data_IF_600999183558
#
_entry.id   IF_600999183558
#
_cell.length_a   1.000
_cell.length_b   1.000
_cell.length_c   1.000
_cell.angle_alpha   90.00
_cell.angle_beta   90.00
_cell.angle_gamma   90.00
#
_symmetry.space_group_name_H-M   'P 1'
#
loop_
_entity.id
_entity.type
_entity.pdbx_description
1 polymer ?
#
# COMPACT_ATOMS: atom_id res chain seq x y z
N UNK A 1 -4.49 10.07 -7.49
CA UNK A 1 -3.62 9.40 -8.48
C UNK A 1 -3.77 8.22 -8.67
N UNK A 2 -4.08 7.95 -10.28
CA UNK A 2 -4.12 6.48 -10.81
C UNK A 2 -3.34 6.14 -11.50
N UNK A 3 -2.23 5.01 -11.32
CA UNK A 3 -0.89 4.47 -12.13
C UNK A 3 -1.72 2.92 -12.39
N UNK A 4 -2.31 3.05 -13.70
CA UNK A 4 -2.81 1.65 -14.38
C UNK A 4 -2.00 1.11 -15.11
N UNK A 5 -1.81 -0.45 -15.32
CA UNK A 5 -1.73 -0.74 -16.47
C UNK A 5 -0.05 -0.96 -17.26
N UNK A 6 1.01 -0.25 -16.45
CA UNK A 6 2.56 0.14 -15.88
C UNK A 6 3.12 -1.16 -16.33
N UNK A 7 3.39 -1.76 -17.10
CA UNK A 7 4.11 -3.26 -16.95
C UNK A 7 5.58 -3.01 -16.54
N UNK A 8 5.98 -1.83 -17.31
CA UNK A 8 7.54 -1.50 -17.26
C UNK A 8 7.85 -0.48 -15.96
N UNK A 9 6.68 0.02 -15.43
CA UNK A 9 6.99 0.88 -14.18
C UNK A 9 7.75 -0.26 -12.98
N UNK A 10 8.76 -0.08 -12.82
CA UNK A 10 9.53 -1.07 -11.80
C UNK A 10 10.01 -0.07 -10.46
N UNK A 11 9.64 0.85 -10.25
CA UNK A 11 9.40 2.27 -8.65
C UNK A 11 8.39 3.55 -9.07
N UNK A 12 8.46 3.74 -7.93
CA UNK A 12 7.83 5.32 -8.00
C UNK A 12 8.83 6.48 -7.76
N UNK A 13 10.01 6.54 -8.40
CA UNK A 13 11.09 7.46 -8.59
C UNK A 13 10.42 8.51 -8.93
N UNK A 14 10.40 9.66 -8.61
CA UNK A 14 10.10 10.72 -9.08
C UNK A 14 8.47 11.54 -8.07
N UNK A 15 8.28 10.82 -7.98
CA UNK A 15 7.14 11.50 -6.63
C UNK A 15 7.64 11.27 -4.63
N UNK A 16 8.59 11.59 -4.83
CA UNK A 16 9.24 11.72 -3.56
C UNK A 16 8.62 12.83 -2.54
N UNK A 17 8.85 13.97 -3.49
CA UNK A 17 8.03 15.73 -2.92
C UNK A 17 6.28 15.26 -2.57
N UNK A 18 6.22 14.14 -3.10
CA UNK A 18 4.22 14.01 -2.42
C UNK A 18 4.50 13.96 -1.20
N UNK A 19 3.87 14.71 -0.64
CA UNK A 19 3.36 14.38 1.11
C UNK A 19 1.32 14.25 1.41
N UNK A 20 0.97 14.34 0.31
CA UNK A 20 -0.26 14.14 0.76
C UNK A 20 -1.22 13.92 -1.22
N UNK A 21 -1.90 12.85 -1.32
CA UNK A 21 -2.90 13.13 -1.93
C UNK A 21 -4.58 13.90 -1.08
N UNK A 22 -5.11 14.43 -2.05
CA UNK A 22 -5.99 15.00 -1.70
C UNK A 22 -7.65 13.95 -2.26
N UNK A 23 -6.81 13.45 -3.26
CA UNK A 23 -7.59 12.30 -3.64
C UNK A 23 -7.42 10.88 -3.21
N UNK A 24 -8.20 9.83 -3.88
CA UNK A 24 -7.48 7.87 -3.67
C UNK A 24 -6.12 8.00 -4.28
N UNK A 25 -4.93 7.24 -3.97
CA UNK A 25 -4.35 6.18 -4.84
C UNK A 25 -5.04 4.70 -4.95
N UNK A 26 -4.72 4.34 -6.38
CA UNK A 26 -4.93 3.51 -7.14
C UNK A 26 -4.00 3.03 -7.92
N UNK A 27 -2.73 1.86 -7.56
CA UNK A 27 -2.05 1.26 -8.22
C UNK A 27 -2.74 -0.01 -8.78
N UNK A 28 -2.38 -0.39 -9.57
CA UNK A 28 -3.40 -1.37 -10.37
C UNK A 28 -2.58 -2.45 -11.41
N UNK A 29 -2.56 -3.32 -11.49
CA UNK A 29 -2.20 -4.41 -12.48
C UNK A 29 -0.63 -3.77 -12.87
N UNK A 30 0.30 -4.06 -12.13
CA UNK A 30 1.66 -4.15 -12.44
C UNK A 30 2.94 -4.90 -12.53
N UNK A 31 3.13 -5.68 -12.87
CA UNK A 31 3.62 -7.08 -13.40
C UNK A 31 5.29 -6.76 -12.75
N UNK A 32 6.09 -5.12 -12.80
CA UNK A 32 7.24 -4.98 -12.10
C UNK A 32 7.82 -4.38 -10.88
N UNK A 33 6.34 -3.77 -10.37
CA UNK A 33 6.80 -3.05 -9.46
C UNK A 33 6.83 -4.23 -7.93
N UNK A 34 8.13 -3.50 -7.30
CA UNK A 34 8.58 -4.38 -6.22
C UNK A 34 8.53 -4.20 -5.28
N UNK A 35 7.93 -2.67 -4.38
CA UNK A 35 8.12 -2.17 -3.39
C UNK A 35 7.24 -0.87 -3.71
N UNK A 36 6.95 -0.15 -2.91
CA UNK A 36 6.66 1.38 -2.76
C UNK A 36 7.46 2.83 -2.33
N UNK A 37 8.72 2.15 -2.65
CA UNK A 37 9.81 2.90 -2.69
C UNK A 37 9.70 4.04 -3.27
N UNK A 38 9.46 5.35 -2.51
CA UNK A 38 9.38 6.50 -4.05
C UNK A 38 8.28 7.38 -3.13
N UNK A 39 7.08 6.51 -2.61
CA UNK A 39 6.48 6.94 -1.31
C UNK A 39 6.75 7.48 0.04
N UNK A 40 7.50 7.64 0.26
CA UNK A 40 8.62 7.35 1.91
C UNK A 40 7.68 8.71 2.50
N UNK A 41 7.30 10.14 1.66
CA UNK A 41 7.07 11.40 2.15
C UNK A 41 5.51 11.79 1.98
N UNK A 42 4.95 10.45 1.65
CA UNK A 42 3.61 10.59 1.67
C UNK A 42 2.84 10.23 2.80
N UNK A 43 2.03 10.86 3.73
CA UNK A 43 1.29 11.23 5.01
C UNK A 43 0.07 10.82 5.23
N UNK A 44 -0.40 11.47 3.85
CA UNK A 44 -2.06 10.97 3.98
C UNK A 44 -2.51 10.91 2.64
N UNK A 45 -3.78 10.00 2.20
CA UNK A 45 -4.77 10.15 0.97
C UNK A 45 -5.64 10.25 1.57
N UNK A 46 -6.76 11.48 0.92
CA UNK A 46 -8.15 11.68 1.46
C UNK A 46 -9.19 10.85 0.45
N UNK A 47 -8.70 10.15 -0.25
CA UNK A 47 -9.82 8.88 -0.64
C UNK A 47 -9.33 7.52 -0.59
N UNK A 48 -9.81 6.60 -1.86
CA UNK A 48 -9.66 5.14 -1.73
C UNK A 48 -8.48 4.98 -2.17
N UNK A 49 -7.76 3.63 -1.13
CA UNK A 49 -6.21 3.58 -1.30
C UNK A 49 -6.25 2.02 -1.40
N UNK A 50 -6.10 1.71 -3.37
CA UNK A 50 -6.22 0.57 -3.75
C UNK A 50 -5.11 -0.20 -4.49
N UNK A 51 -4.61 -1.45 -4.11
CA UNK A 51 -3.36 -2.28 -4.37
C UNK A 51 -3.81 -3.51 -4.92
N UNK A 52 -3.55 -3.51 -6.07
CA UNK A 52 -3.98 -4.84 -7.09
C UNK A 52 -3.45 -5.19 -8.17
N UNK A 53 -3.14 -6.73 -8.22
CA UNK A 53 -2.68 -7.09 -9.29
C UNK A 53 -1.15 -6.98 -9.46
N UNK A 54 -0.43 -7.10 -8.83
CA UNK A 54 0.86 -6.87 -8.66
C UNK A 54 1.36 -8.65 -8.49
N UNK A 55 2.32 -8.79 -9.27
CA UNK A 55 2.89 -9.75 -9.07
C UNK A 55 4.37 -10.12 -7.93
N UNK A 56 4.58 -9.25 -8.84
CA UNK A 56 6.25 -9.08 -8.02
C UNK A 56 6.64 -8.13 -6.94
N UNK A 57 5.55 -7.38 -6.45
CA UNK A 57 5.50 -6.83 -5.12
C UNK A 57 5.84 -7.57 -3.80
N UNK A 58 6.95 -7.19 -3.11
CA UNK A 58 7.30 -8.27 -1.88
C UNK A 58 6.46 -7.84 -0.57
N UNK A 59 6.65 -6.02 -0.23
CA UNK A 59 6.54 -5.48 0.58
C UNK A 59 5.64 -4.42 0.30
N UNK A 60 4.91 -3.45 1.09
CA UNK A 60 4.76 -2.60 1.03
C UNK A 60 5.79 -1.09 1.73
N UNK A 61 6.97 -1.62 1.72
CA UNK A 61 8.38 -0.39 2.39
C UNK A 61 7.76 0.64 1.35
N UNK A 62 8.32 1.44 2.31
CA UNK A 62 7.70 3.07 1.75
C UNK A 62 6.51 3.98 1.68
N UNK A 63 5.78 3.47 2.57
CA UNK A 63 4.39 3.65 3.30
C UNK A 63 4.75 3.97 4.99
N UNK A 64 5.76 4.12 4.93
CA UNK A 64 6.27 3.99 6.91
C UNK A 64 5.08 5.25 7.24
N UNK A 65 5.35 6.54 6.32
CA UNK A 65 4.43 7.23 7.03
C UNK A 65 3.21 7.86 7.03
N UNK A 66 2.87 6.84 6.25
CA UNK A 66 1.23 7.08 5.93
C UNK A 66 0.58 6.80 7.25
N UNK A 67 -0.07 8.45 7.33
CA UNK A 67 -0.65 8.18 9.07
C UNK A 67 -2.25 8.56 8.60
N UNK A 68 -2.86 8.94 7.55
CA UNK A 68 -4.10 8.79 7.02
C UNK A 68 -4.78 8.30 5.62
N UNK A 69 -5.93 7.87 5.73
CA UNK A 69 -6.20 7.13 4.74
C UNK A 69 -8.38 7.63 4.77
N UNK A 70 -8.36 8.37 4.13
CA UNK A 70 -9.97 9.33 3.97
C UNK A 70 -10.46 8.32 3.64
N UNK A 71 -10.28 7.29 2.82
CA UNK A 71 -11.47 6.24 1.99
C UNK A 71 -11.03 4.87 2.62
N UNK A 72 -12.15 3.74 1.81
CA UNK A 72 -11.65 2.31 2.04
C UNK A 72 -10.01 2.20 1.38
N UNK A 73 -9.19 1.17 2.48
CA UNK A 73 -8.04 0.93 1.90
C UNK A 73 -8.33 -0.50 1.62
N UNK A 74 -8.18 -0.87 -0.07
CA UNK A 74 -7.81 -2.23 -0.17
C UNK A 74 -6.66 -2.68 -0.53
N UNK A 75 -6.52 -3.94 -0.35
CA UNK A 75 -5.16 -4.23 -0.85
C UNK A 75 -5.25 -6.19 -1.25
N UNK A 76 -5.17 -6.09 -2.53
CA UNK A 76 -6.12 -7.60 -3.26
C UNK A 76 -5.52 -7.80 -4.25
N UNK A 77 -5.43 -9.59 -4.56
CA UNK A 77 -4.94 -9.92 -5.78
C UNK A 77 -3.92 -9.75 -5.87
N UNK A 78 -3.18 -9.32 -4.78
CA UNK A 78 -1.27 -9.67 -5.47
C UNK A 78 -0.94 -11.02 -5.15
N UNK A 79 -1.15 -12.20 -6.36
CA UNK A 79 -1.32 -13.28 -5.75
C UNK A 79 0.53 -14.09 -5.37
N UNK A 80 1.54 -13.52 -6.03
CA UNK A 80 2.47 -13.79 -6.21
C UNK A 80 3.98 -13.62 -4.65
N UNK A 81 4.15 -12.94 -4.80
CA UNK A 81 4.95 -12.38 -3.62
C UNK A 81 4.51 -11.10 -2.47
N UNK A 82 3.45 -10.70 -2.63
CA UNK A 82 3.38 -10.06 -1.53
C UNK A 82 2.93 -10.32 0.29
N UNK A 83 3.57 -10.29 0.69
CA UNK A 83 4.10 -10.78 2.56
C UNK A 83 4.03 -10.44 3.58
N UNK A 84 4.36 -8.65 3.20
CA UNK A 84 5.23 -7.67 4.37
C UNK A 84 4.54 -6.43 4.18
N UNK A 85 3.57 -6.33 5.19
CA UNK A 85 2.91 -5.36 5.61
C UNK A 85 3.23 -4.29 6.69
N UNK A 86 3.88 -4.37 7.26
CA UNK A 86 4.67 -3.89 8.29
C UNK A 86 5.10 -2.18 7.91
N UNK A 87 4.76 -1.82 6.69
CA UNK A 87 5.18 -0.19 6.58
C UNK A 87 4.10 0.43 7.11
N UNK A 88 2.21 -0.01 7.46
CA UNK A 88 1.33 0.10 7.60
C UNK A 88 0.84 -0.13 8.90
N UNK A 89 2.06 -0.76 9.93
CA UNK A 89 1.22 -0.58 11.42
C UNK A 89 1.53 0.59 11.73
N UNK A 90 2.00 1.94 11.61
CA UNK A 90 1.72 3.14 12.21
C UNK A 90 0.44 3.64 11.76
N UNK A 91 0.05 3.45 10.58
CA UNK A 91 -1.23 4.02 10.43
C UNK A 91 -2.33 3.35 11.07
N UNK A 92 -2.34 1.81 11.23
CA UNK A 92 -3.38 1.26 11.82
C UNK A 92 -3.39 1.18 13.40
N UNK A 93 -1.92 1.52 13.93
CA UNK A 93 -1.61 1.52 15.52
C UNK A 93 -2.00 3.19 15.99
N UNK A 94 -2.11 4.42 15.63
CA UNK A 94 -1.89 5.39 15.43
C UNK A 94 -2.82 6.60 14.55
N UNK A 95 -2.99 6.20 13.17
CA UNK A 95 -3.16 6.92 12.07
C UNK A 95 -5.00 6.96 12.13
N UNK A 96 -5.52 7.10 11.19
CA UNK A 96 -7.02 7.79 11.26
C UNK A 96 -7.33 6.25 9.56
N UNK A 97 -8.37 5.87 9.19
CA UNK A 97 -8.72 4.94 8.10
C UNK A 97 -10.40 4.53 8.22
N UNK A 98 -10.91 3.86 7.28
CA UNK A 98 -12.11 3.54 7.57
C UNK A 98 -11.98 1.99 7.59
N UNK A 99 -12.92 1.58 6.27
CA UNK A 99 -12.66 -0.06 6.52
C UNK A 99 -11.61 -0.56 5.69
N UNK A 100 -10.89 -1.31 6.25
CA UNK A 100 -9.79 -2.41 5.39
C UNK A 100 -10.16 -3.29 4.56
N UNK A 101 -9.82 -3.84 3.69
CA UNK A 101 -9.47 -5.07 3.23
C UNK A 101 -8.19 -5.73 2.51
N UNK A 102 -7.84 -6.49 3.06
CA UNK A 102 -6.59 -7.48 2.64
C UNK A 102 -6.82 -8.71 2.67
N UNK A 103 -7.41 -9.14 1.56
CA UNK A 103 -7.22 -10.74 0.52
C UNK A 103 -6.84 -11.25 -0.16
N UNK A 104 -6.43 -12.48 -0.61
CA UNK A 104 -6.46 -12.88 -1.75
C UNK A 104 -4.99 -12.45 -2.00
N UNK A 105 -4.12 -12.07 -1.22
CA UNK A 105 -2.75 -12.03 -1.42
C UNK A 105 -2.16 -13.32 -0.63
N UNK A 106 -0.69 -13.47 -0.85
CA UNK A 106 -0.30 -14.84 -0.32
C UNK A 106 -0.14 -14.42 1.59
N UNK A 107 0.16 -13.51 1.57
CA UNK A 107 -0.12 -13.60 3.36
C UNK A 107 -1.29 -12.40 3.49
N UNK A 108 -2.01 -12.44 4.41
CA UNK A 108 -3.61 -11.73 4.78
C UNK A 108 -3.79 -11.79 5.92
N UNK A 109 -2.81 -10.63 6.89
CA UNK A 109 -2.68 -10.10 8.22
C UNK A 109 -3.98 -9.45 8.54
N UNK A 110 -5.23 -9.99 9.16
CA UNK A 110 -6.31 -8.76 10.19
C UNK A 110 -5.08 -7.43 10.82
N UNK A 111 -5.99 -6.19 10.09
CA UNK A 111 -5.74 -5.08 10.92
C UNK A 111 -5.11 -5.13 12.32
N UNK A 112 -5.05 -6.15 13.28
CA UNK A 112 -4.89 -6.39 14.64
C UNK A 112 -3.73 -6.97 14.20
N UNK A 113 -3.21 -8.33 13.81
CA UNK A 113 -1.97 -8.79 13.49
C UNK A 113 -1.08 -7.81 12.98
N UNK A 114 -1.43 -6.80 12.35
CA UNK A 114 -0.36 -5.66 11.87
C UNK A 114 0.01 -4.80 12.85
N UNK A 115 -0.98 -4.32 13.42
CA UNK A 115 -1.48 -3.46 14.82
C UNK A 115 0.11 -4.49 15.91
N UNK A 116 -0.35 -5.91 16.40
CA UNK A 116 0.78 -6.75 16.81
C UNK A 116 1.86 -7.03 16.46
N UNK A 117 2.34 -6.21 15.38
CA UNK A 117 3.83 -6.85 14.29
C UNK A 117 3.91 -8.06 14.11
N UNK A 118 2.67 -8.82 13.96
CA UNK A 118 2.76 -9.88 12.81
C UNK A 118 1.92 -9.58 11.46
N UNK A 119 2.85 -8.93 11.29
CA UNK A 119 2.72 -8.07 9.97
C UNK A 119 3.89 -8.78 8.46
N UNK A 120 3.94 -9.64 8.73
CA UNK A 120 5.14 -10.43 7.77
C UNK A 120 5.36 -12.14 8.08
N UNK A 121 5.54 -12.48 6.36
CA UNK A 121 5.36 -14.15 6.89
C UNK A 121 6.66 -14.49 5.61
#
# INVERSE_FOLDING_TARGET
MLLFGNDSLSSLGGVQNITSLSDGLAIQNGSSLTSMTGLENLTSVGGQFLITGHDQLASLNGLENLNSVGGMIQIRQNFSLLRDFCALQNLFANGSYNQVDISNNPFNPTVQNIIDGNCSQ
#
